data_IF_501774130516
#
_entry.id   IF_501774130516
#
_cell.length_a   1.000
_cell.length_b   1.000
_cell.length_c   1.000
_cell.angle_alpha   90.00
_cell.angle_beta   90.00
_cell.angle_gamma   90.00
#
_symmetry.space_group_name_H-M   'P 1'
#
loop_
_entity.id
_entity.type
_entity.pdbx_description
1 polymer ?
#
# COMPACT_ATOMS: atom_id res chain seq x y z
N UNK A 1 -19.61 25.91 4.29
CA UNK A 1 -19.49 24.38 3.42
C UNK A 1 -18.20 23.80 3.20
N UNK A 2 -18.16 22.38 4.50
CA UNK A 2 -16.58 21.87 4.17
C UNK A 2 -16.79 21.23 2.80
N UNK A 3 -15.53 21.39 1.85
CA UNK A 3 -15.27 20.72 1.07
C UNK A 3 -15.30 19.26 1.17
N UNK A 4 -15.94 18.59 0.11
CA UNK A 4 -16.19 17.19 0.09
C UNK A 4 -14.37 16.62 0.57
N UNK A 5 -15.11 15.56 1.52
CA UNK A 5 -13.81 14.66 1.70
C UNK A 5 -13.21 14.51 0.05
N UNK A 6 -11.66 14.58 0.00
CA UNK A 6 -10.95 13.89 -1.00
C UNK A 6 -10.81 12.43 -1.65
N UNK A 7 -11.08 11.88 -0.04
CA UNK A 7 -10.71 10.34 0.03
C UNK A 7 -11.79 9.97 0.89
N UNK A 8 -13.46 9.93 0.12
CA UNK A 8 -14.01 9.09 1.39
C UNK A 8 -14.56 7.95 1.33
N UNK A 9 -13.26 7.10 0.89
CA UNK A 9 -13.66 5.37 1.19
C UNK A 9 -12.12 5.23 1.87
N UNK A 10 -11.08 6.49 1.87
CA UNK A 10 -9.25 5.86 2.32
C UNK A 10 -9.73 6.47 3.93
N UNK A 11 -9.35 6.14 5.17
CA UNK A 11 -8.91 6.75 5.90
C UNK A 11 -7.27 5.97 6.39
N UNK A 12 -6.44 6.41 7.26
CA UNK A 12 -5.49 6.06 8.08
C UNK A 12 -5.61 5.24 9.44
N UNK A 13 -5.17 4.24 9.55
CA UNK A 13 -5.30 3.11 10.82
C UNK A 13 -5.16 3.89 12.15
N UNK A 14 -5.87 3.95 13.30
CA UNK A 14 -5.66 4.81 14.63
C UNK A 14 -5.15 3.53 15.44
N UNK A 15 -4.43 3.81 16.37
CA UNK A 15 -4.04 2.58 17.48
C UNK A 15 -5.48 1.53 17.74
N UNK A 16 -6.59 2.32 18.03
CA UNK A 16 -7.50 1.29 18.47
C UNK A 16 -8.42 0.48 17.13
N UNK A 17 -7.66 0.91 16.01
CA UNK A 17 -7.83 -0.47 15.09
C UNK A 17 -6.80 -1.81 14.90
N UNK A 18 -5.46 -1.28 16.07
CA UNK A 18 -4.64 -2.38 15.81
C UNK A 18 -5.55 -3.81 16.08
N UNK A 19 -6.06 -4.35 17.02
CA UNK A 19 -6.55 -5.41 16.96
C UNK A 19 -7.63 -6.21 16.48
N UNK A 20 -7.98 -5.21 15.85
CA UNK A 20 -9.21 -5.63 14.52
C UNK A 20 -8.04 -5.68 13.36
N UNK A 21 -7.35 -5.46 13.35
CA UNK A 21 -6.61 -5.27 12.05
C UNK A 21 -5.48 -6.86 12.34
N UNK A 22 -5.11 -6.44 13.19
CA UNK A 22 -4.10 -7.89 13.72
C UNK A 22 -5.14 -9.46 13.61
N UNK A 23 -6.55 -9.18 14.13
CA UNK A 23 -7.27 -10.50 13.88
C UNK A 23 -7.63 -10.62 12.28
N UNK A 24 -7.55 -9.55 11.39
CA UNK A 24 -8.00 -9.55 10.11
C UNK A 24 -5.89 -10.56 9.28
N UNK A 25 -5.38 -10.32 9.76
CA UNK A 25 -4.23 -10.81 9.37
C UNK A 25 -3.88 -11.89 9.99
N UNK A 26 -4.35 -12.48 11.73
CA UNK A 26 -4.58 -13.75 12.07
C UNK A 26 -5.51 -14.73 11.16
N UNK A 27 -6.67 -14.32 10.67
CA UNK A 27 -7.58 -14.63 10.11
C UNK A 27 -7.28 -15.32 8.17
N UNK A 28 -6.30 -14.70 7.86
CA UNK A 28 -5.70 -14.80 6.93
C UNK A 28 -4.13 -15.34 6.80
N UNK A 29 -3.88 -16.00 7.81
CA UNK A 29 -2.09 -16.47 8.29
C UNK A 29 -1.73 -17.12 7.44
N UNK A 30 -2.04 -17.73 6.30
CA UNK A 30 -1.85 -19.09 5.03
C UNK A 30 -0.96 -17.99 4.25
N UNK A 31 -1.84 -16.80 3.66
CA UNK A 31 -1.12 -16.08 2.98
C UNK A 31 -0.54 -14.77 3.43
N UNK A 32 -0.34 -14.59 4.75
CA UNK A 32 0.28 -13.76 5.15
C UNK A 32 1.34 -14.48 6.37
N UNK A 33 2.37 -15.65 6.11
CA UNK A 33 2.89 -16.41 7.04
C UNK A 33 3.82 -15.63 7.82
N UNK A 34 4.45 -14.21 8.08
CA UNK A 34 5.61 -13.76 8.36
C UNK A 34 5.24 -12.37 8.88
N UNK A 35 4.08 -12.19 8.30
CA UNK A 35 3.90 -10.48 9.37
C UNK A 35 3.61 -10.90 11.07
N UNK A 36 4.17 -9.80 11.35
CA UNK A 36 4.48 -9.74 12.81
C UNK A 36 3.63 -8.60 13.32
N UNK A 37 3.30 -9.12 14.28
CA UNK A 37 2.08 -7.79 15.28
C UNK A 37 2.90 -6.30 15.65
N UNK A 38 3.96 -6.71 15.71
CA UNK A 38 4.84 -5.14 15.75
C UNK A 38 5.30 -4.58 14.74
N UNK A 39 5.22 -5.33 13.36
CA UNK A 39 5.20 -4.64 11.68
C UNK A 39 4.08 -3.57 11.93
N UNK A 40 2.44 -4.21 12.43
CA UNK A 40 1.59 -3.87 12.29
C UNK A 40 1.51 -2.15 13.05
N UNK A 41 1.43 -2.78 14.34
CA UNK A 41 1.39 -1.74 15.38
C UNK A 41 2.55 -0.44 14.74
N UNK A 42 3.66 -0.67 14.56
CA UNK A 42 4.64 0.31 13.85
C UNK A 42 4.40 0.85 12.41
N UNK A 43 3.89 0.47 11.48
CA UNK A 43 2.85 0.66 10.67
C UNK A 43 1.79 1.61 11.08
N UNK A 44 1.23 1.56 11.87
CA UNK A 44 0.09 2.73 12.60
C UNK A 44 0.94 3.66 12.81
N UNK A 45 1.64 3.54 13.63
CA UNK A 45 2.49 4.68 14.61
C UNK A 45 3.13 5.71 13.50
N UNK A 46 3.50 5.20 12.06
CA UNK A 46 4.12 5.67 11.15
C UNK A 46 2.95 6.42 10.41
N UNK A 47 1.93 6.17 10.31
CA UNK A 47 0.88 6.75 9.43
C UNK A 47 1.10 5.76 8.22
N UNK A 48 1.68 4.70 7.82
CA UNK A 48 1.88 3.75 6.93
C UNK A 48 0.73 2.50 6.49
N UNK A 49 -0.47 2.81 7.55
CA UNK A 49 -1.41 1.50 7.47
C UNK A 49 -2.72 2.63 6.85
N UNK A 50 -3.19 1.92 6.31
CA UNK A 50 -4.87 2.73 6.12
C UNK A 50 -5.63 1.25 6.17
N UNK A 51 -6.88 1.45 6.61
CA UNK A 51 -7.70 0.72 7.41
C UNK A 51 -9.22 1.79 6.91
N UNK A 52 -10.18 1.05 6.62
CA UNK A 52 -11.38 1.15 5.88
C UNK A 52 -12.24 0.00 5.53
N UNK A 53 -13.30 -0.34 5.98
CA UNK A 53 -14.77 -1.12 5.15
C UNK A 53 -13.89 -2.28 5.08
N UNK A 54 -13.26 -3.22 6.55
CA UNK A 54 -12.51 -4.08 6.10
C UNK A 54 -11.26 -4.91 5.04
N UNK A 55 -10.95 -3.06 4.81
CA UNK A 55 -9.58 -3.38 3.94
C UNK A 55 -8.25 -2.80 4.69
N UNK A 56 -7.38 -3.91 4.56
CA UNK A 56 -5.67 -2.76 5.07
C UNK A 56 -4.72 -2.97 4.17
N UNK A 57 -4.13 -1.75 3.62
CA UNK A 57 -3.07 -1.88 2.63
C UNK A 57 -1.73 -1.17 4.13
N UNK A 58 -0.93 -1.52 3.59
CA UNK A 58 0.59 -1.43 4.77
C UNK A 58 1.44 -1.05 3.24
N UNK A 59 2.33 0.22 3.52
CA UNK A 59 2.57 0.52 2.69
C UNK A 59 4.08 1.18 3.70
N UNK A 60 5.42 1.61 2.47
CA UNK A 60 6.02 2.61 2.85
C UNK A 60 6.61 3.14 2.12
N UNK A 61 7.81 4.43 2.20
CA UNK A 61 8.04 5.54 1.17
C UNK A 61 9.65 4.69 1.06
N UNK A 62 10.62 4.06 -0.22
CA UNK A 62 11.58 3.97 0.28
C UNK A 62 12.54 5.32 0.50
N UNK A 63 13.43 4.66 1.56
CA UNK A 63 14.35 5.78 2.19
C UNK A 63 15.73 6.22 0.85
N UNK A 64 16.02 4.70 0.49
CA UNK A 64 17.29 4.27 -0.07
C UNK A 64 16.66 3.31 -1.72
N UNK A 65 17.52 3.06 -2.36
CA UNK A 65 17.85 2.44 -3.18
C UNK A 65 17.64 0.80 -2.50
N UNK A 66 16.62 -0.37 -2.87
CA UNK A 66 16.15 -1.55 -2.27
C UNK A 66 15.96 -2.61 -3.35
N UNK A 67 16.42 -4.12 -3.25
CA UNK A 67 16.25 -5.06 -4.34
C UNK A 67 14.69 -5.18 -4.45
N UNK A 68 14.15 -5.36 -5.20
CA UNK A 68 12.50 -5.56 -5.03
C UNK A 68 12.28 -7.01 -5.90
N UNK A 69 12.71 -7.24 -7.06
CA UNK A 69 12.89 -7.82 -8.11
C UNK A 69 14.22 -8.72 -8.49
N UNK A 70 14.12 -9.27 -9.29
CA UNK A 70 15.50 -10.16 -9.40
C UNK A 70 16.22 -8.89 -10.45
N UNK A 71 16.23 -7.93 -10.69
CA UNK A 71 16.76 -7.33 -12.03
C UNK A 71 16.35 -5.41 -11.60
N UNK A 72 15.51 -5.40 -10.58
CA UNK A 72 14.26 -4.21 -10.56
C UNK A 72 14.67 -3.98 -9.13
N UNK A 73 15.09 -2.77 -8.96
CA UNK A 73 15.65 -2.25 -7.94
C UNK A 73 14.82 -0.87 -7.87
N UNK A 74 13.83 -0.61 -6.17
CA UNK A 74 13.78 0.63 -5.99
C UNK A 74 14.75 1.71 -6.06
N UNK A 75 13.76 2.80 -6.08
CA UNK A 75 14.88 4.09 -5.42
C UNK A 75 14.22 4.97 -4.65
N UNK A 76 14.84 5.73 -4.00
CA UNK A 76 14.61 6.90 -2.91
C UNK A 76 12.96 7.30 -3.54
N UNK A 77 12.19 7.69 -2.23
CA UNK A 77 10.64 8.42 -2.62
C UNK A 77 9.87 7.24 -3.56
N UNK A 78 10.36 5.88 -3.83
CA UNK A 78 9.15 5.39 -4.15
C UNK A 78 8.72 4.37 -3.41
N UNK A 79 7.28 4.22 -3.80
CA UNK A 79 6.89 3.52 -2.88
C UNK A 79 6.17 1.97 -2.89
N UNK A 80 6.66 1.09 -2.05
CA UNK A 80 6.55 -0.15 -1.80
C UNK A 80 4.99 -0.56 -0.89
N UNK A 81 4.14 -1.28 -2.02
CA UNK A 81 2.97 -1.56 -1.21
C UNK A 81 3.07 -3.15 -0.38
N UNK A 82 3.25 -3.30 0.66
CA UNK A 82 3.98 -4.19 1.66
C UNK A 82 2.67 -5.27 1.72
N UNK A 83 1.34 -5.09 2.05
CA UNK A 83 0.79 -5.82 2.09
C UNK A 83 -0.93 -5.00 1.62
N UNK A 84 -1.87 -6.34 1.25
CA UNK A 84 -2.96 -5.71 1.50
C UNK A 84 -3.66 -7.05 1.83
N UNK A 85 -4.77 -6.77 2.43
CA UNK A 85 -5.67 -7.78 2.79
C UNK A 85 -7.42 -7.35 3.05
N UNK A 86 -7.96 -7.98 2.34
CA UNK A 86 -9.66 -7.32 2.89
C UNK A 86 -10.30 -9.02 2.73
N UNK A 87 -11.56 -8.78 3.89
CA UNK A 87 -12.52 -9.42 3.54
C UNK A 87 -13.53 -9.37 2.84
N UNK A 88 -14.05 -8.10 2.45
CA UNK A 88 -15.12 -8.25 1.85
C UNK A 88 -15.21 -8.14 -0.08
N UNK A 89 -16.27 -8.68 -0.80
CA UNK A 89 -16.01 -9.12 -2.08
C UNK A 89 -16.48 -8.36 -2.70
N UNK A 90 -17.21 -6.87 -2.07
CA UNK A 90 -17.88 -5.99 -2.94
C UNK A 90 -17.37 -5.06 -3.97
N UNK A 91 -16.27 -5.15 -4.18
CA UNK A 91 -15.33 -3.98 -4.82
C UNK A 91 -14.55 -2.96 -3.84
N UNK A 92 -15.47 -2.90 -2.91
CA UNK A 92 -14.61 -2.16 -1.68
C UNK A 92 -12.90 -1.47 -1.64
N UNK A 93 -12.42 -3.03 -1.76
CA UNK A 93 -11.15 -2.94 -2.28
C UNK A 93 -10.09 -2.50 -3.21
N UNK A 94 -11.04 -2.84 -4.48
CA UNK A 94 -10.49 -1.36 -6.01
C UNK A 94 -10.89 -0.37 -5.46
N UNK A 95 -11.59 0.21 -4.81
CA UNK A 95 -11.88 1.90 -4.50
C UNK A 95 -10.93 2.54 -3.16
N UNK A 96 -10.72 1.48 -2.53
CA UNK A 96 -9.68 2.08 -1.66
C UNK A 96 -7.79 1.81 -2.21
N UNK A 97 -8.13 0.59 -3.13
CA UNK A 97 -6.77 0.61 -3.54
C UNK A 97 -6.27 1.83 -4.58
N UNK A 98 -7.27 2.25 -5.29
CA UNK A 98 -7.50 3.38 -6.07
C UNK A 98 -7.31 4.90 -5.62
N UNK A 99 -7.81 4.70 -4.25
CA UNK A 99 -7.43 6.48 -3.43
C UNK A 99 -6.43 6.12 -3.07
N UNK A 100 -6.02 5.11 -2.59
CA UNK A 100 -4.36 4.95 -2.16
C UNK A 100 -3.19 5.24 -3.32
N UNK A 101 -3.34 5.14 -4.59
CA UNK A 101 -2.87 5.47 -5.74
C UNK A 101 -2.83 7.01 -6.10
N UNK A 102 -4.17 7.84 -5.48
CA UNK A 102 -4.32 9.31 -5.98
C UNK A 102 -3.16 9.45 -4.66
N UNK A 103 -3.60 9.04 -3.59
CA UNK A 103 -3.03 9.83 -2.27
C UNK A 103 -1.40 9.56 -2.75
N UNK A 104 -0.78 8.77 -3.06
CA UNK A 104 1.00 8.40 -3.61
C UNK A 104 0.77 9.41 -4.47
N UNK A 105 -0.23 9.90 -5.63
CA UNK A 105 0.43 10.42 -6.64
C UNK A 105 0.38 12.03 -6.24
N UNK A 106 -0.49 12.65 -4.82
CA UNK A 106 -0.33 13.62 -4.44
C UNK A 106 0.96 14.41 -3.19
N UNK A 107 1.79 12.85 -2.69
CA UNK A 107 2.44 13.42 -1.34
C UNK A 107 4.20 13.96 -2.54
N UNK A 108 4.27 14.84 -1.93
CA UNK A 108 5.24 16.20 -2.70
C UNK A 108 6.61 15.39 -2.58
N UNK A 109 6.91 14.46 -2.05
CA UNK A 109 7.83 13.26 -1.34
C UNK A 109 8.51 12.29 -2.09
N UNK A 110 6.95 11.57 -3.03
CA UNK A 110 6.71 10.41 -3.21
C UNK A 110 7.05 10.65 -4.60
N UNK A 111 7.66 9.71 -5.56
CA UNK A 111 7.94 9.78 -6.81
C UNK A 111 6.85 9.31 -7.97
N UNK A 112 5.79 8.77 -7.30
CA UNK A 112 5.03 7.98 -8.39
C UNK A 112 4.95 6.95 -8.65
N UNK A 113 6.22 6.11 -8.31
CA UNK A 113 6.43 4.79 -8.64
C UNK A 113 5.75 3.93 -7.68
N UNK A 114 4.87 3.27 -7.91
CA UNK A 114 3.98 2.01 -6.64
C UNK A 114 4.54 0.82 -6.95
N UNK A 115 5.32 -0.16 -6.05
CA UNK A 115 5.75 -1.16 -6.43
C UNK A 115 4.72 -2.11 -5.32
N UNK A 116 4.37 -3.77 -5.73
CA UNK A 116 4.36 -4.66 -5.15
C UNK A 116 4.89 -6.43 -4.82
N UNK A 117 5.38 -7.13 -4.56
CA UNK A 117 5.41 -8.42 -5.00
C UNK A 117 4.45 -9.42 -3.66
N UNK A 118 4.37 -10.50 -5.27
CA UNK A 118 3.14 -11.21 -5.01
C UNK A 118 3.79 -12.94 -5.10
N UNK A 119 3.17 -13.99 -4.31
CA UNK A 119 4.01 -14.72 -4.93
C UNK A 119 3.18 -15.67 -5.99
N UNK A 120 3.80 -16.17 -7.07
CA UNK A 120 3.53 -16.52 -8.32
C UNK A 120 2.37 -17.39 -8.30
N UNK A 121 1.71 -18.43 -7.46
CA UNK A 121 0.71 -19.14 -7.48
C UNK A 121 -0.36 -18.31 -7.20
N UNK A 122 -0.49 -17.01 -6.22
CA UNK A 122 -1.53 -16.81 -6.05
C UNK A 122 -2.74 -15.41 -7.60
N UNK A 123 -3.44 -16.51 -8.07
CA UNK A 123 -3.12 -15.71 -9.55
C UNK A 123 -4.37 -14.96 -8.73
N UNK A 124 -5.20 -15.14 -7.82
CA UNK A 124 -6.30 -14.18 -7.52
C UNK A 124 -5.88 -12.77 -7.41
N UNK A 125 -4.87 -12.30 -6.15
CA UNK A 125 -4.11 -11.21 -6.04
C UNK A 125 -3.56 -10.63 -7.49
N UNK A 126 -2.95 -11.45 -8.48
CA UNK A 126 -2.40 -11.09 -9.66
C UNK A 126 -3.63 -10.18 -10.74
N UNK A 127 -4.52 -11.09 -10.70
CA UNK A 127 -5.35 -10.45 -11.51
C UNK A 127 -6.16 -9.06 -10.90
N UNK A 128 -6.47 -9.23 -9.60
CA UNK A 128 -6.82 -8.40 -9.01
C UNK A 128 -5.69 -6.76 -8.83
N UNK A 129 -4.41 -6.72 -9.08
CA UNK A 129 -3.49 -5.76 -9.49
C UNK A 129 -3.60 -5.64 -11.13
N UNK A 130 -3.57 -6.47 -11.51
CA UNK A 130 -3.36 -6.22 -13.05
C UNK A 130 -4.85 -5.92 -13.57
N UNK A 131 -6.29 -5.61 -12.90
CA UNK A 131 -7.43 -5.01 -13.26
C UNK A 131 -7.86 -3.46 -12.29
N UNK A 132 -6.48 -3.31 -11.62
CA UNK A 132 -6.63 -2.31 -10.85
C UNK A 132 -5.28 -1.13 -11.95
N UNK A 133 -5.08 -1.91 -13.01
CA UNK A 133 -3.75 -0.79 -13.76
C UNK A 133 -2.15 -1.37 -13.51
N UNK A 134 -2.03 -2.09 -12.85
CA UNK A 134 -0.85 -2.68 -11.98
C UNK A 134 0.04 -3.63 -13.24
N UNK A 135 1.38 -3.63 -13.72
CA UNK A 135 1.90 -4.63 -14.98
C UNK A 135 2.67 -5.80 -13.89
N UNK A 136 2.53 -6.40 -14.24
CA UNK A 136 3.96 -7.34 -13.83
C UNK A 136 5.56 -6.90 -14.86
N UNK A 137 5.92 -6.78 -14.50
CA UNK A 137 7.46 -5.99 -14.50
C UNK A 137 9.04 -7.08 -14.59
N UNK A 138 8.77 -7.88 -13.07
CA UNK A 138 9.52 -8.74 -12.93
C UNK A 138 9.74 -10.29 -12.17
N UNK A 139 10.34 -10.99 -11.59
CA UNK A 139 9.77 -11.93 -10.89
C UNK A 139 11.02 -11.60 -9.54
N UNK A 140 10.46 -12.53 -8.81
CA UNK A 140 11.48 -12.33 -7.20
C UNK A 140 11.42 -13.71 -6.63
N UNK A 141 11.59 -14.00 -5.82
CA UNK A 141 11.86 -15.38 -4.76
C UNK A 141 11.96 -14.73 -3.45
N UNK A 142 11.76 -15.94 -2.27
CA UNK A 142 12.28 -15.56 -1.13
C UNK A 142 12.81 -17.27 -0.65
N UNK A 143 13.06 -17.52 0.75
CA UNK A 143 13.43 -18.34 1.22
C UNK A 143 14.20 -19.19 0.25
N UNK A 144 15.44 -18.75 -0.09
CA UNK A 144 16.48 -19.00 -0.89
C UNK A 144 15.77 -19.32 -2.05
N UNK A 145 15.27 -19.28 -2.74
CA UNK A 145 13.95 -19.51 -4.41
C UNK A 145 13.22 -20.51 -3.71
N UNK A 146 12.55 -20.62 -2.49
CA UNK A 146 11.47 -21.94 -2.38
C UNK A 146 10.43 -20.98 -2.69
N UNK A 147 10.31 -20.10 -2.88
CA UNK A 147 9.04 -19.39 -3.24
C UNK A 147 9.12 -18.02 -4.30
N UNK A 148 8.95 -18.84 -5.42
CA UNK A 148 8.46 -17.80 -6.36
C UNK A 148 7.48 -16.90 -6.27
N UNK A 149 7.80 -15.57 -7.12
CA UNK A 149 7.13 -13.98 -6.11
C UNK A 149 7.23 -13.37 -8.00
N UNK A 150 6.27 -12.56 -8.30
CA UNK A 150 6.11 -11.48 -9.52
C UNK A 150 6.21 -9.79 -8.79
N UNK A 151 6.73 -9.24 -9.56
CA UNK A 151 6.88 -7.51 -8.90
C UNK A 151 6.18 -6.93 -10.26
N UNK A 152 5.00 -6.72 -9.19
CA UNK A 152 4.05 -5.28 -10.14
C UNK A 152 4.44 -4.03 -9.61
N UNK A 153 4.06 -3.05 -10.93
CA UNK A 153 4.21 -1.48 -10.71
C UNK A 153 3.11 -0.84 -11.60
N UNK A 154 2.90 0.22 -10.49
CA UNK A 154 2.26 1.85 -11.48
C UNK A 154 2.70 3.19 -11.59
N UNK A 155 2.85 3.57 -12.33
CA UNK A 155 3.07 4.75 -12.46
C UNK A 155 1.45 5.92 -12.26
N UNK A 156 1.81 6.38 -10.94
CA UNK A 156 0.23 7.35 -11.30
C UNK A 156 1.07 8.90 -11.38
N UNK A 157 0.42 9.24 -11.98
CA UNK A 157 0.69 10.47 -12.42
C UNK A 157 0.75 11.62 -11.29
N UNK A 158 1.80 12.18 -11.22
CA UNK A 158 1.80 13.59 -10.35
C UNK A 158 0.83 14.72 -10.96
N UNK A 159 -0.07 15.02 -10.38
CA UNK A 159 -0.80 16.55 -10.64
C UNK A 159 0.15 17.37 -10.16
N UNK A 160 0.26 18.23 -11.47
CA UNK A 160 1.39 18.90 -10.89
C UNK A 160 0.58 20.14 -10.24
N UNK A 161 1.12 20.32 -9.10
CA UNK A 161 1.11 21.84 -8.17
C UNK A 161 -0.39 22.05 -8.07
N UNK A 162 -1.32 21.02 -7.48
CA UNK A 162 -2.30 21.26 -6.60
C UNK A 162 -1.89 21.20 -5.07
N UNK A 163 -2.07 22.26 -4.59
CA UNK A 163 -1.60 23.08 -3.02
C UNK A 163 -2.12 21.82 -2.12
N UNK A 164 -1.46 21.01 -1.36
CA UNK A 164 -1.88 19.83 -0.74
C UNK A 164 -2.50 20.66 0.52
N UNK A 165 -2.36 21.52 0.75
CA UNK A 165 -3.13 22.69 2.16
C UNK A 165 -4.70 22.89 1.60
N UNK A 166 -4.76 22.82 0.58
CA UNK A 166 -6.48 23.01 0.62
C UNK A 166 -7.53 21.72 0.54
N UNK A 167 -6.50 20.32 0.35
CA UNK A 167 -6.97 18.95 0.21
C UNK A 167 -7.05 18.15 2.17
N UNK A 168 -6.01 19.05 2.37
CA UNK A 168 -5.60 18.20 4.14
C UNK A 168 -5.52 19.19 5.63
N UNK A 169 -6.47 19.78 5.65
CA UNK A 169 -6.89 20.64 6.36
C UNK A 169 -6.58 20.38 8.37
N UNK A 170 -6.14 18.54 8.00
CA UNK A 170 -6.01 17.94 9.14
C UNK A 170 -4.43 16.86 9.21
N UNK A 171 -3.86 17.21 8.17
CA UNK A 171 -2.58 16.42 7.84
C UNK A 171 -1.73 17.70 8.29
N UNK A 172 -1.07 17.63 9.45
CA UNK A 172 0.37 18.03 9.74
C UNK A 172 1.75 17.44 8.62
N UNK A 173 2.22 17.65 7.77
CA UNK A 173 3.24 17.70 7.02
C UNK A 173 4.32 17.82 7.93
N UNK A 174 4.55 18.33 9.38
CA UNK A 174 5.20 18.48 10.19
C UNK A 174 5.99 16.80 10.85
N UNK A 175 5.21 16.12 11.00
CA UNK A 175 5.05 14.83 11.14
C UNK A 175 6.28 13.85 10.04
N UNK A 176 6.32 14.39 9.44
CA UNK A 176 7.24 13.35 8.37
C UNK A 176 8.58 14.20 8.08
N UNK A 177 9.13 15.02 8.90
CA UNK A 177 10.94 15.47 8.52
C UNK A 177 11.03 14.71 9.67
#
# INVERSE_FOLDING_TARGET
>A
MQSPDPYPYMRFAIQDDFLEISNLFKKNRKLFPHIRMSHILSSIQQNNCIYTDGVVIIFEIHQRAVQIGKITKSHKSDCHLNQIVTTTRDGSASKILNQFFNYISLLPHASGLIYLNVRSENDRAKKFYERNGMKLIDKTSWSDGKIEGEVYQIIVKKNGSQNLESFFPIFDASKYV
#
